data_IF_824439225991
#
_entry.id   IF_824439225991
#
_cell.length_a   1.000
_cell.length_b   1.000
_cell.length_c   1.000
_cell.angle_alpha   90.00
_cell.angle_beta   90.00
_cell.angle_gamma   90.00
#
_symmetry.space_group_name_H-M   'P 1'
#
loop_
_entity.id
_entity.type
_entity.pdbx_description
1 polymer ?
#
# COMPACT_ATOMS: atom_id res chain seq x y z
N UNK A 1 3.92 21.68 10.85
CA UNK A 1 2.94 20.54 10.24
C UNK A 1 3.16 19.35 10.17
N UNK A 2 3.00 18.34 10.69
CA UNK A 2 3.30 17.07 10.81
C UNK A 2 3.20 16.39 9.85
N UNK A 3 3.68 16.35 8.91
CA UNK A 3 3.43 15.49 7.48
C UNK A 3 3.86 14.34 7.26
N UNK A 4 2.76 13.48 6.40
CA UNK A 4 2.52 11.92 6.43
C UNK A 4 2.96 11.64 5.00
N UNK A 5 4.18 11.14 4.59
CA UNK A 5 4.70 10.31 4.01
C UNK A 5 4.02 8.95 3.41
N UNK A 6 3.29 8.65 2.07
CA UNK A 6 2.43 7.06 1.38
C UNK A 6 3.04 6.95 0.92
N UNK A 7 3.93 5.93 0.70
CA UNK A 7 4.43 5.08 -0.60
C UNK A 7 4.43 3.73 -0.51
N UNK A 8 4.65 2.96 -1.73
CA UNK A 8 3.94 1.46 -2.40
C UNK A 8 4.95 0.95 -3.20
N UNK A 9 5.14 0.17 -3.63
CA UNK A 9 5.88 -0.51 -4.69
C UNK A 9 7.10 -0.94 -4.97
N UNK A 10 7.99 -0.65 -3.92
CA UNK A 10 9.56 -0.61 -3.94
C UNK A 10 9.78 -1.20 -4.58
N UNK A 11 9.65 -2.97 -4.69
CA UNK A 11 10.15 -3.88 -5.44
C UNK A 11 12.18 -4.10 -5.44
N UNK A 12 12.39 -3.94 -4.04
CA UNK A 12 14.02 -4.18 -3.73
C UNK A 12 14.09 -2.54 -4.57
N UNK A 13 13.73 -1.63 -4.85
CA UNK A 13 14.39 -0.42 -5.41
C UNK A 13 14.82 0.08 -3.85
N UNK A 14 16.28 -0.07 -3.52
CA UNK A 14 16.70 0.48 -2.23
C UNK A 14 17.10 2.02 -2.67
N UNK A 15 17.87 2.31 -4.30
CA UNK A 15 17.83 3.86 -4.23
C UNK A 15 16.66 4.55 -3.85
N UNK A 16 15.91 3.95 -4.59
CA UNK A 16 14.58 5.02 -4.47
C UNK A 16 13.94 5.55 -2.78
N UNK A 17 14.28 4.34 -2.47
CA UNK A 17 13.78 4.44 -0.31
C UNK A 17 14.87 5.21 0.42
N UNK A 18 16.37 4.98 -0.20
CA UNK A 18 17.14 5.85 0.37
C UNK A 18 16.65 7.42 -0.03
N UNK A 19 16.53 7.14 -1.34
CA UNK A 19 16.02 9.16 -1.20
C UNK A 19 15.00 9.82 -1.02
N UNK A 20 14.03 8.77 -0.58
CA UNK A 20 12.27 8.87 -0.02
C UNK A 20 12.50 9.41 1.64
N UNK A 21 13.50 8.96 2.19
CA UNK A 21 13.62 8.52 3.69
C UNK A 21 14.47 10.09 4.20
N UNK A 22 15.43 10.48 2.99
CA UNK A 22 15.80 11.83 3.44
C UNK A 22 14.69 12.68 3.51
N UNK A 23 13.29 12.46 3.33
CA UNK A 23 12.76 14.05 3.54
C UNK A 23 11.89 13.73 5.35
N UNK A 24 11.85 15.12 5.70
CA UNK A 24 11.24 14.73 6.96
C UNK A 24 9.47 14.62 7.01
N UNK A 25 9.34 13.77 7.93
CA UNK A 25 8.04 13.60 7.94
C UNK A 25 7.43 11.71 9.04
N UNK A 26 6.41 11.80 8.90
CA UNK A 26 6.33 10.08 9.38
C UNK A 26 5.81 9.62 8.19
N UNK A 27 6.07 7.98 8.21
CA UNK A 27 6.51 7.06 6.61
C UNK A 27 5.08 6.19 6.84
N UNK A 28 4.75 5.64 6.13
CA UNK A 28 2.98 5.16 5.74
C UNK A 28 3.78 4.18 4.53
N UNK A 29 4.03 2.51 4.22
CA UNK A 29 4.12 1.87 3.16
C UNK A 29 3.49 1.09 2.92
N UNK A 30 2.37 1.11 1.55
CA UNK A 30 1.44 0.28 1.95
C UNK A 30 1.86 -1.17 1.21
N UNK A 31 3.08 -1.66 1.16
CA UNK A 31 3.33 -3.40 0.26
C UNK A 31 4.19 -3.14 -0.99
N UNK A 32 4.79 -4.39 -1.29
CA UNK A 32 5.38 -4.67 -2.05
C UNK A 32 6.80 -4.49 -1.74
N UNK A 33 7.62 -4.74 -0.91
CA UNK A 33 9.11 -4.39 -0.44
C UNK A 33 10.38 -5.18 -1.19
N UNK A 34 9.54 -6.28 -1.38
CA UNK A 34 9.99 -7.41 -2.32
C UNK A 34 9.60 -7.69 -3.67
N UNK A 35 10.82 -8.94 -4.51
CA UNK A 35 10.28 -8.57 -5.42
C UNK A 35 11.01 -8.10 -6.91
N UNK A 36 12.50 -7.63 -6.31
CA UNK A 36 13.68 -7.05 -7.08
C UNK A 36 14.86 -7.44 -6.29
N UNK A 37 16.02 -6.99 -7.13
CA UNK A 37 17.33 -6.74 -6.49
C UNK A 37 17.54 -6.54 -5.12
N UNK A 38 17.07 -5.63 -3.96
CA UNK A 38 17.49 -5.59 -2.98
C UNK A 38 16.51 -5.94 -2.06
N UNK A 39 15.97 -6.73 -1.93
CA UNK A 39 14.95 -6.86 -1.08
C UNK A 39 15.03 -7.02 0.71
N UNK A 40 16.30 -7.69 0.85
CA UNK A 40 16.77 -7.45 2.20
C UNK A 40 16.73 -6.50 2.69
N UNK A 41 17.73 -5.63 1.78
CA UNK A 41 18.01 -4.23 1.86
C UNK A 41 17.41 -3.30 2.35
N UNK A 42 16.51 -3.38 1.79
CA UNK A 42 14.82 -2.63 1.74
C UNK A 42 14.25 -3.01 2.84
N UNK A 43 13.93 -3.95 3.03
CA UNK A 43 13.33 -4.59 4.71
C UNK A 43 13.49 -4.30 5.61
N UNK A 44 15.24 -4.51 5.74
CA UNK A 44 16.19 -3.59 6.98
C UNK A 44 16.42 -2.00 6.71
N UNK A 45 16.29 -1.83 5.75
CA UNK A 45 15.61 0.38 5.79
C UNK A 45 14.83 0.48 6.42
N UNK A 46 13.45 -0.15 5.73
CA UNK A 46 11.81 0.30 6.33
C UNK A 46 11.82 -0.27 7.66
N UNK A 47 12.77 -0.81 8.16
CA UNK A 47 12.99 -1.27 9.39
C UNK A 47 13.32 -0.46 10.54
N UNK A 48 14.58 -0.31 10.10
CA UNK A 48 15.46 0.62 11.08
C UNK A 48 14.87 2.05 11.15
N UNK A 49 14.31 2.65 9.75
CA UNK A 49 13.70 3.64 9.75
C UNK A 49 12.31 4.01 10.27
N UNK A 50 12.17 3.10 10.92
CA UNK A 50 11.06 3.20 11.90
C UNK A 50 9.34 3.48 10.56
N UNK A 51 9.51 2.79 9.61
CA UNK A 51 8.37 3.10 8.71
C UNK A 51 7.14 2.36 9.22
N UNK A 52 5.77 2.38 9.32
CA UNK A 52 4.82 1.84 9.29
C UNK A 52 4.42 1.13 8.25
N UNK A 53 4.93 -0.55 8.48
CA UNK A 53 4.56 -0.74 6.48
C UNK A 53 3.63 -1.85 6.85
N UNK A 54 3.26 -1.85 5.79
CA UNK A 54 1.45 -3.15 5.35
C UNK A 54 2.66 -4.22 4.20
N UNK A 55 1.56 -5.07 4.53
CA UNK A 55 1.87 -6.25 3.24
C UNK A 55 1.14 -6.07 2.12
N UNK A 56 2.22 -5.94 1.17
CA UNK A 56 1.69 -6.50 -0.75
C UNK A 56 1.68 -7.62 -0.89
N UNK A 57 1.44 -7.54 -2.10
CA UNK A 57 1.21 -9.18 -2.27
C UNK A 57 2.39 -9.84 -2.50
N UNK A 58 3.57 -9.30 -2.68
CA UNK A 58 4.50 -9.73 -2.87
C UNK A 58 5.36 -10.58 -1.50
N UNK A 59 4.80 -9.82 -0.08
CA UNK A 59 5.05 -10.41 1.07
C UNK A 59 4.16 -11.60 1.40
N UNK A 60 3.09 -11.50 0.77
CA UNK A 60 2.02 -12.55 1.04
C UNK A 60 2.21 -14.20 0.43
N UNK A 61 3.29 -13.57 -0.90
CA UNK A 61 3.83 -15.15 -1.96
C UNK A 61 4.70 -15.21 -1.31
N UNK A 62 6.05 -14.43 -0.69
CA UNK A 62 7.38 -14.54 -0.29
C UNK A 62 7.68 -15.60 0.90
N UNK A 63 8.05 -16.92 0.39
CA UNK A 63 8.57 -17.71 1.70
C UNK A 63 9.84 -17.31 2.31
N UNK A 64 10.69 -16.52 1.77
CA UNK A 64 12.02 -15.63 2.02
C UNK A 64 11.93 -14.66 3.13
N UNK A 65 10.63 -13.99 3.83
CA UNK A 65 10.78 -13.08 4.75
C UNK A 65 10.66 -13.48 5.73
N UNK A 66 12.07 -12.59 6.97
CA UNK A 66 12.39 -12.75 8.04
C UNK A 66 10.40 -12.49 9.14
N UNK A 67 10.76 -13.03 10.01
CA UNK A 67 9.33 -13.46 10.85
C UNK A 67 8.75 -11.91 11.32
N UNK A 68 9.65 -11.17 11.50
CA UNK A 68 8.80 -9.78 11.61
C UNK A 68 8.63 -9.29 10.36
N UNK A 69 8.85 -9.09 9.13
CA UNK A 69 7.86 -9.03 8.43
C UNK A 69 6.76 -9.63 7.70
N UNK A 70 6.84 -10.77 8.21
CA UNK A 70 5.89 -11.82 7.77
C UNK A 70 4.33 -11.09 8.98
N UNK A 71 5.28 -10.60 10.23
CA UNK A 71 3.64 -9.92 11.13
C UNK A 71 3.13 -8.60 10.84
N UNK A 72 3.88 -7.60 9.46
CA UNK A 72 2.99 -6.77 8.95
C UNK A 72 1.94 -7.09 8.41
N UNK A 73 1.08 -5.83 9.59
CA UNK A 73 -0.68 -6.01 9.00
C UNK A 73 -0.89 -6.14 7.16
N UNK A 74 -2.10 -6.20 6.84
CA UNK A 74 -2.69 -5.94 5.29
C UNK A 74 -3.15 -4.75 5.36
N UNK A 75 -3.47 -4.22 6.77
CA UNK A 75 -4.20 -2.97 6.34
C UNK A 75 -4.21 -2.26 8.27
N UNK A 76 -4.23 -0.83 7.87
CA UNK A 76 -5.07 -0.13 9.50
C UNK A 76 -5.75 1.07 8.81
N UNK A 77 -6.58 1.61 9.60
CA UNK A 77 -7.01 2.45 10.13
C UNK A 77 -6.61 3.77 10.66
N UNK A 78 -6.41 4.94 10.41
CA UNK A 78 -6.23 6.35 11.12
C UNK A 78 -7.90 7.16 11.07
N UNK A 79 -8.63 7.79 12.04
CA UNK A 79 -9.14 8.04 11.76
C UNK A 79 -10.43 7.78 10.56
N UNK A 80 -10.60 8.44 9.94
CA UNK A 80 -11.33 8.54 8.78
C UNK A 80 -10.68 7.33 7.10
N UNK A 81 -9.40 7.35 7.57
CA UNK A 81 -8.15 6.99 6.16
C UNK A 81 -8.15 5.71 6.46
N UNK A 82 -8.56 4.74 5.22
CA UNK A 82 -7.69 3.41 5.34
C UNK A 82 -6.60 3.23 4.68
N UNK A 83 -5.39 2.85 4.63
CA UNK A 83 -4.11 2.34 4.22
C UNK A 83 -4.18 0.84 4.23
N UNK A 84 -3.85 0.22 2.75
CA UNK A 84 -3.94 -1.10 2.16
C UNK A 84 -3.26 -1.35 1.23
N UNK A 85 -2.66 -2.23 0.72
CA UNK A 85 -1.85 -2.65 -0.42
C UNK A 85 -2.43 -2.37 -1.51
N UNK A 86 -3.95 -3.38 -1.57
CA UNK A 86 -5.03 -3.80 -2.19
C UNK A 86 -6.09 -3.58 -1.07
N UNK A 87 -7.72 -4.19 -1.58
CA UNK A 87 -8.49 -4.07 -1.54
C UNK A 87 -8.58 -5.76 -0.16
N UNK A 88 -9.37 -5.30 0.75
CA UNK A 88 -9.45 -6.48 1.83
C UNK A 88 -10.83 -6.55 2.38
N UNK A 89 -11.66 -7.85 1.56
CA UNK A 89 -13.50 -7.51 1.82
C UNK A 89 -12.91 -9.06 2.35
N UNK A 90 -14.59 -9.76 2.65
CA UNK A 90 -14.61 -10.62 2.96
C UNK A 90 -14.54 -12.08 1.70
N UNK A 91 -13.88 -12.61 1.63
CA UNK A 91 -13.80 -13.96 0.66
C UNK A 91 -12.27 -14.40 0.27
N UNK A 92 -11.94 -15.72 -0.35
CA UNK A 92 -10.78 -16.03 -0.67
C UNK A 92 -10.90 -15.50 -1.89
N UNK A 93 -10.32 -14.48 -2.06
CA UNK A 93 -9.86 -13.67 -3.64
C UNK A 93 -8.10 -13.62 -3.63
N UNK A 94 -8.05 -14.91 -4.30
CA UNK A 94 -6.55 -14.96 -4.45
C UNK A 94 -5.96 -14.38 -5.77
N UNK A 95 -7.10 -13.36 -6.13
CA UNK A 95 -6.38 -12.67 -7.37
C UNK A 95 -6.54 -11.19 -6.69
N UNK A 96 -5.10 -10.28 -6.09
CA UNK A 96 -5.28 -9.36 -5.66
C UNK A 96 -5.71 -8.48 -6.50
N UNK A 97 -7.35 -7.99 -5.56
CA UNK A 97 -7.91 -6.60 -6.41
C UNK A 97 -7.36 -5.70 -6.75
N UNK A 98 -7.43 -5.52 -8.11
CA UNK A 98 -6.84 -4.22 -8.98
C UNK A 98 -8.09 -3.79 -9.21
N UNK A 99 -7.81 -2.12 -8.85
CA UNK A 99 -8.54 -0.83 -9.31
C UNK A 99 -8.71 -0.76 -10.30
N UNK A 100 -8.95 -1.43 -11.46
CA UNK A 100 -8.96 -1.40 -12.54
C UNK A 100 -10.42 -0.43 -13.61
N UNK A 101 -11.51 -0.95 -12.44
CA UNK A 101 -12.87 -0.32 -13.11
C UNK A 101 -13.77 0.12 -12.28
N UNK A 102 -14.85 1.07 -13.01
CA UNK A 102 -15.57 1.54 -11.68
C UNK A 102 -16.25 0.71 -10.70
N UNK A 103 -16.51 -0.62 -11.02
CA UNK A 103 -16.77 -1.27 -10.34
C UNK A 103 -16.25 -1.81 -9.39
N UNK A 104 -15.00 -1.56 -9.82
CA UNK A 104 -13.63 -2.90 -8.75
C UNK A 104 -13.82 -1.25 -7.51
N UNK A 105 -13.94 -0.45 -7.88
CA UNK A 105 -13.63 1.01 -7.21
C UNK A 105 -14.93 0.97 -6.44
N UNK A 106 -16.02 0.67 -6.93
CA UNK A 106 -17.67 1.15 -5.75
C UNK A 106 -17.49 -0.15 -5.31
N UNK A 107 -16.83 -1.56 -5.20
CA UNK A 107 -16.68 -2.18 -4.20
C UNK A 107 -16.22 -2.44 -3.47
N UNK A 108 -14.74 -1.46 -3.64
CA UNK A 108 -13.95 -0.98 -2.30
C UNK A 108 -14.76 0.44 -1.57
N UNK A 109 -15.61 1.17 -2.28
CA UNK A 109 -16.00 2.11 -1.61
C UNK A 109 -17.20 2.10 -0.73
N UNK A 110 -17.59 0.43 -0.93
CA UNK A 110 -18.60 -0.02 -0.08
C UNK A 110 -18.09 -1.33 0.92
N UNK A 111 -16.85 -1.44 1.07
CA UNK A 111 -16.56 -2.52 1.58
C UNK A 111 -16.10 -2.26 2.77
N UNK A 112 -16.05 -1.10 3.37
CA UNK A 112 -15.62 -0.39 4.43
C UNK A 112 -16.36 1.19 4.94
N UNK A 113 -15.76 1.48 5.93
CA UNK A 113 -16.28 3.07 6.34
C UNK A 113 -14.79 3.53 6.44
N UNK A 114 -14.89 4.62 5.27
CA UNK A 114 -13.97 5.58 5.22
C UNK A 114 -14.06 6.72 4.41
N UNK A 115 -13.42 7.56 4.70
CA UNK A 115 -13.51 8.94 3.59
C UNK A 115 -12.26 8.98 2.45
N UNK A 116 -11.10 8.47 2.70
CA UNK A 116 -10.37 8.00 1.97
C UNK A 116 -9.67 6.73 1.90
N UNK A 117 -9.16 5.95 1.39
CA UNK A 117 -8.55 5.24 0.88
C UNK A 117 -6.78 5.33 0.47
N UNK A 118 -5.87 5.09 0.80
CA UNK A 118 -4.51 5.10 0.41
C UNK A 118 -4.49 3.39 -0.18
N UNK A 119 -4.19 3.28 -1.75
CA UNK A 119 -3.78 2.20 -1.81
C UNK A 119 -2.15 2.16 -2.62
N UNK A 120 -1.44 0.70 -3.35
CA UNK A 120 -0.66 0.81 -4.25
C UNK A 120 -1.44 -0.62 -5.10
N UNK A 121 -0.18 -1.25 -5.42
CA UNK A 121 -0.53 -2.74 -6.24
C UNK A 121 -0.22 -2.23 -8.11
N UNK A 122 -0.78 -0.92 -8.11
CA UNK A 122 -1.58 -0.67 -10.04
C UNK A 122 -0.16 0.18 -10.63
N UNK A 123 0.58 0.74 -9.72
CA UNK A 123 2.04 1.63 -10.23
C UNK A 123 1.68 2.31 -10.70
N UNK A 124 0.53 3.20 -10.81
CA UNK A 124 0.00 3.80 -11.67
C UNK A 124 -0.52 5.16 -10.63
N UNK A 125 -0.25 6.35 -10.53
CA UNK A 125 -0.24 7.94 -9.41
C UNK A 125 -1.83 8.11 -10.12
N UNK A 126 -2.69 8.44 -9.54
CA UNK A 126 -4.32 8.56 -9.61
C UNK A 126 -4.96 8.57 -8.52
N UNK A 127 -6.35 8.65 -8.76
CA UNK A 127 -7.62 8.00 -7.61
C UNK A 127 -8.47 7.76 -8.69
N UNK A 128 -9.52 7.07 -7.43
CA UNK A 128 -11.11 7.29 -7.63
C UNK A 128 -11.77 7.64 -7.08
N UNK A 129 -12.61 8.90 -7.13
CA UNK A 129 -13.85 9.63 -6.96
C UNK A 129 -15.28 9.22 -6.80
N UNK A 130 -15.90 8.85 -5.91
CA UNK A 130 -17.23 8.68 -6.20
C UNK A 130 -17.81 10.20 -5.26
N UNK A 131 -18.36 10.43 -6.07
CA UNK A 131 -18.85 12.44 -5.88
C UNK A 131 -20.80 12.39 -6.40
N UNK A 132 -21.03 11.24 -6.94
CA UNK A 132 -22.11 10.48 -8.00
C UNK A 132 -22.30 8.84 -7.69
N UNK A 133 -23.18 8.58 -8.60
CA UNK A 133 -23.93 7.45 -8.99
C UNK A 133 -22.81 6.32 -9.13
N UNK A 134 -21.69 6.76 -10.02
CA UNK A 134 -20.65 5.71 -10.19
C UNK A 134 -19.09 6.42 -9.86
N UNK A 135 -18.72 5.65 -9.52
CA UNK A 135 -17.15 5.94 -9.09
C UNK A 135 -15.87 6.19 -10.88
N UNK A 136 -15.57 7.56 -10.43
CA UNK A 136 -14.50 8.03 -11.66
C UNK A 136 -13.25 7.97 -11.37
N UNK A 137 -12.16 7.50 -12.54
CA UNK A 137 -11.13 7.49 -12.43
C UNK A 137 -10.41 9.08 -12.90
N UNK A 138 -9.53 9.89 -11.69
CA UNK A 138 -8.26 10.78 -12.22
C UNK A 138 -7.12 10.28 -11.63
N UNK A 139 -6.60 10.84 -12.77
CA UNK A 139 -5.20 10.88 -13.05
C UNK A 139 -4.32 11.79 -12.24
N UNK A 140 -3.10 11.89 -11.36
CA UNK A 140 -2.38 12.70 -10.91
C UNK A 140 -0.94 13.85 -11.58
#
# INVERSE_FOLDING_TARGET
>A
MDTTLVFSDLHGNLAALQKLLERPGRFVFLGDAVGGAHDQACLELLRSAGVACLKGNHEVASSELPDWARRWPSSFVSGDVLFCHTWLGPGPKLDFFRLHSPADALEMFTSADFRLAFVGHMHRPGWWELTSDLPRWVSA
#
